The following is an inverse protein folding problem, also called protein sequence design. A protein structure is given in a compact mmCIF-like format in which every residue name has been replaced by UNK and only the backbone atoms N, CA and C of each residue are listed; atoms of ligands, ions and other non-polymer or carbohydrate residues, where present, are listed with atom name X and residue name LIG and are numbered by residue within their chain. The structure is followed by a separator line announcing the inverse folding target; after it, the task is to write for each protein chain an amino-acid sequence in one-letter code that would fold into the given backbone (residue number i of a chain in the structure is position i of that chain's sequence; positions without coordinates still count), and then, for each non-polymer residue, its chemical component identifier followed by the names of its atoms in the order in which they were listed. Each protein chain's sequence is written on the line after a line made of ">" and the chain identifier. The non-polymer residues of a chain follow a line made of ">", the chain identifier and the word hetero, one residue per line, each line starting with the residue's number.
data_IF_142518685002
#
_entry.id   IF_142518685002
#
_cell.length_a   1.000
_cell.length_b   1.000
_cell.length_c   1.000
_cell.angle_alpha   90.00
_cell.angle_beta   90.00
_cell.angle_gamma   90.00
#
_symmetry.space_group_name_H-M   'P 1'
#
loop_
_entity.id
_entity.type
_entity.pdbx_description
1 polymer ?
#
# COMPACT_ATOMS: atom_id res chain seq x y z
N UNK A 1 -23.15 -34.01 10.12
CA UNK A 1 -23.98 -32.90 9.63
C UNK A 1 -23.41 -32.18 10.12
N UNK A 2 -22.52 -30.86 10.72
CA UNK A 2 -22.37 -29.90 11.32
C UNK A 2 -23.60 -28.63 10.41
N UNK A 3 -24.58 -28.24 11.43
CA UNK A 3 -25.39 -27.41 11.27
C UNK A 3 -24.64 -25.79 10.69
N UNK A 4 -24.95 -25.18 10.01
CA UNK A 4 -23.99 -23.83 9.07
C UNK A 4 -24.93 -23.27 9.46
N UNK A 5 -24.35 -22.78 11.14
CA UNK A 5 -24.23 -22.05 11.75
C UNK A 5 -24.25 -20.24 10.91
N UNK A 6 -25.38 -19.99 10.47
CA UNK A 6 -25.98 -18.55 9.94
C UNK A 6 -24.63 -17.65 10.43
N UNK A 7 -23.32 -17.66 9.68
CA UNK A 7 -22.44 -16.21 9.92
C UNK A 7 -23.70 -14.99 9.28
N UNK A 8 -23.56 -14.69 10.97
CA UNK A 8 -24.38 -13.18 10.71
C UNK A 8 -23.68 -11.99 9.39
N UNK A 9 -24.23 -12.27 8.30
CA UNK A 9 -23.44 -11.06 6.96
C UNK A 9 -23.48 -10.20 7.86
N UNK A 10 -22.11 -8.96 7.80
CA UNK A 10 -22.07 -8.14 8.33
C UNK A 10 -22.48 -7.21 7.04
N UNK A 11 -22.96 -6.31 7.59
CA UNK A 11 -23.82 -5.58 7.12
C UNK A 11 -23.47 -3.78 7.76
N UNK A 12 -22.93 -3.33 6.44
CA UNK A 12 -22.53 -1.45 6.61
C UNK A 12 -23.35 -0.19 5.80
N UNK A 13 -24.01 0.84 6.69
CA UNK A 13 -24.06 1.76 6.01
C UNK A 13 -23.29 2.91 5.34
N UNK A 14 -23.13 3.02 4.40
CA UNK A 14 -22.11 3.56 3.60
C UNK A 14 -23.23 5.32 3.25
N UNK A 15 -22.94 6.54 3.41
CA UNK A 15 -23.25 7.64 2.74
C UNK A 15 -22.77 7.96 1.72
N UNK A 16 -22.88 7.93 0.13
CA UNK A 16 -21.97 8.36 -0.53
C UNK A 16 -22.46 10.06 -0.64
N UNK A 17 -21.74 11.23 -0.74
CA UNK A 17 -21.73 12.74 -0.66
C UNK A 17 -22.23 12.69 -2.26
N UNK A 18 -23.18 13.69 -2.26
CA UNK A 18 -24.02 13.88 -3.18
C UNK A 18 -25.51 12.57 -3.39
N UNK A 19 -25.53 11.64 -3.22
CA UNK A 19 -26.33 10.97 -3.55
C UNK A 19 -27.52 11.16 -1.82
N UNK A 20 -28.61 11.13 -2.38
CA UNK A 20 -29.41 11.75 -1.25
C UNK A 20 -30.04 10.26 -0.53
N UNK A 21 -29.66 9.03 -0.43
CA UNK A 21 -29.53 7.78 -0.10
C UNK A 21 -28.67 7.21 0.82
N UNK A 22 -28.95 6.89 2.14
CA UNK A 22 -27.57 5.93 2.55
C UNK A 22 -28.30 4.43 1.98
N UNK A 23 -27.25 3.47 1.51
CA UNK A 23 -26.75 2.52 0.93
C UNK A 23 -26.16 1.49 1.92
N UNK A 24 -27.17 0.03 2.15
CA UNK A 24 -26.22 -1.11 2.98
C UNK A 24 -25.34 -1.94 2.17
N UNK A 25 -24.01 -2.39 2.22
CA UNK A 25 -23.35 -3.00 1.69
C UNK A 25 -22.90 -3.85 2.65
N UNK A 26 -22.62 -4.91 2.22
CA UNK A 26 -22.56 -6.47 2.93
C UNK A 26 -21.07 -6.68 2.47
N UNK A 27 -20.40 -7.24 3.32
CA UNK A 27 -19.29 -8.16 3.16
C UNK A 27 -18.71 -8.90 2.34
N UNK A 28 -18.21 -9.20 1.44
CA UNK A 28 -18.20 -9.96 0.70
C UNK A 28 -17.33 -11.33 1.11
N UNK A 29 -17.81 -12.73 1.41
CA UNK A 29 -17.18 -13.77 1.29
C UNK A 29 -15.63 -14.37 0.82
N UNK A 30 -14.74 -14.04 1.25
CA UNK A 30 -13.50 -15.00 0.36
C UNK A 30 -12.67 -15.65 0.75
N UNK A 31 -12.93 -16.51 0.10
CA UNK A 31 -12.50 -18.08 0.72
C UNK A 31 -10.99 -17.90 0.90
N UNK A 32 -10.49 -18.39 2.41
CA UNK A 32 -9.48 -18.06 3.16
C UNK A 32 -9.19 -16.94 3.21
N UNK A 33 -9.86 -16.14 3.68
CA UNK A 33 -9.20 -14.69 3.92
C UNK A 33 -10.36 -14.43 4.98
N UNK A 34 -9.73 -13.60 5.99
CA UNK A 34 -10.14 -12.98 7.10
C UNK A 34 -10.13 -11.20 7.57
N UNK A 35 -10.76 -10.77 7.65
CA UNK A 35 -10.73 -9.07 7.88
C UNK A 35 -11.37 -8.51 8.85
N UNK A 36 -10.82 -7.77 9.54
CA UNK A 36 -11.24 -6.74 10.52
C UNK A 36 -12.10 -6.13 10.53
N UNK A 37 -12.95 -6.62 11.52
CA UNK A 37 -14.52 -5.79 11.79
C UNK A 37 -14.08 -4.16 11.34
N UNK A 38 -14.83 -3.47 10.04
CA UNK A 38 -15.19 -2.09 10.51
C UNK A 38 -15.77 -1.75 11.67
N UNK A 39 -15.55 -0.46 12.45
CA UNK A 39 -15.96 0.17 13.25
C UNK A 39 -17.99 0.03 12.83
N UNK A 40 -18.16 -0.31 14.23
CA UNK A 40 -20.33 -0.72 13.91
C UNK A 40 -20.99 1.44 13.91
N UNK A 41 -20.97 2.07 13.03
CA UNK A 41 -21.01 2.96 12.46
C UNK A 41 -21.25 3.50 11.01
N UNK A 42 -21.82 4.83 10.36
CA UNK A 42 -21.95 4.73 9.25
C UNK A 42 -20.96 5.33 8.78
N UNK A 43 -20.53 5.19 7.05
CA UNK A 43 -18.97 6.03 6.38
C UNK A 43 -19.64 6.78 5.93
N UNK A 44 -19.72 7.79 6.23
CA UNK A 44 -19.56 9.37 5.17
C UNK A 44 -18.70 9.52 4.40
N UNK A 45 -18.90 9.65 3.25
CA UNK A 45 -17.75 9.64 2.17
C UNK A 45 -17.93 11.20 1.23
N UNK A 46 -16.71 11.90 1.28
CA UNK A 46 -16.84 13.03 0.22
C UNK A 46 -17.16 12.86 -1.01
N UNK A 47 -16.72 13.81 -1.96
CA UNK A 47 -17.47 13.59 -3.51
C UNK A 47 -15.90 12.58 -3.90
N UNK A 48 -16.61 11.83 -4.59
CA UNK A 48 -15.45 11.08 -5.20
C UNK A 48 -13.88 11.62 -6.14
N UNK A 49 -12.80 11.30 -6.18
CA UNK A 49 -11.75 11.26 -7.03
C UNK A 49 -11.63 10.47 -7.61
N UNK A 50 -10.86 10.82 -8.78
CA UNK A 50 -10.05 9.65 -9.54
C UNK A 50 -8.96 9.31 -8.92
N UNK A 51 -8.40 8.60 -9.06
CA UNK A 51 -7.37 7.97 -8.13
C UNK A 51 -5.91 9.13 -8.72
N UNK A 52 -5.71 9.25 -10.13
CA UNK A 52 -4.96 10.53 -10.78
C UNK A 52 -5.27 11.91 -11.20
N UNK A 53 -6.39 12.60 -10.42
CA UNK A 53 -7.14 14.10 -10.13
C UNK A 53 -8.05 14.39 -11.22
N UNK A 54 -8.49 15.27 -10.06
CA UNK A 54 -10.15 16.45 -10.11
C UNK A 54 -11.27 15.48 -9.20
N UNK A 55 -11.68 16.36 -8.60
CA UNK A 55 -13.21 15.85 -8.63
C UNK A 55 -14.44 15.82 -9.03
N UNK A 56 -14.67 15.20 -9.37
CA UNK A 56 -15.74 14.46 -10.29
C UNK A 56 -16.99 14.63 -9.99
N UNK A 57 -17.54 15.32 -10.89
CA UNK A 57 -18.98 15.81 -10.86
C UNK A 57 -19.70 14.62 -10.83
N UNK A 58 -20.86 14.68 -9.58
CA UNK A 58 -21.75 13.98 -9.15
C UNK A 58 -22.73 13.00 -10.54
N UNK A 59 -22.77 13.88 -11.67
CA UNK A 59 -23.46 13.36 -12.76
C UNK A 59 -22.38 12.27 -13.74
N UNK A 60 -21.45 13.13 -13.59
CA UNK A 60 -19.86 11.98 -14.03
C UNK A 60 -19.93 10.98 -13.71
N UNK A 61 -20.13 10.55 -12.03
CA UNK A 61 -19.76 9.52 -11.28
C UNK A 61 -20.85 8.74 -11.76
N UNK A 62 -22.03 8.98 -11.83
CA UNK A 62 -23.57 8.22 -12.29
C UNK A 62 -23.18 7.81 -13.06
N UNK A 63 -22.33 7.81 -14.10
CA UNK A 63 -22.66 7.13 -15.40
C UNK A 63 -20.98 6.75 -15.27
N UNK A 64 -20.76 6.09 -14.29
CA UNK A 64 -19.30 5.53 -14.10
C UNK A 64 -19.22 4.46 -14.52
N UNK A 65 -18.36 3.68 -16.04
CA UNK A 65 -18.81 2.08 -16.22
C UNK A 65 -20.01 1.93 -17.04
N UNK A 66 -20.56 3.37 -17.52
CA UNK A 66 -21.87 3.03 -18.49
C UNK A 66 -21.19 3.83 -19.67
N UNK A 67 -19.99 4.30 -19.80
CA UNK A 67 -19.38 5.26 -20.68
C UNK A 67 -18.47 5.45 -20.99
N UNK A 68 -17.54 4.94 -22.48
CA UNK A 68 -16.73 4.77 -23.19
C UNK A 68 -15.22 5.73 -22.86
N UNK A 69 -15.45 6.67 -21.94
CA UNK A 69 -14.27 7.78 -21.60
C UNK A 69 -13.76 7.36 -19.99
N UNK A 70 -14.75 6.86 -19.33
CA UNK A 70 -14.52 6.27 -17.86
C UNK A 70 -14.30 5.14 -16.99
N UNK A 71 -13.35 4.54 -18.15
CA UNK A 71 -13.64 2.91 -18.00
C UNK A 71 -11.89 2.51 -17.51
N UNK A 72 -10.91 2.94 -17.49
CA UNK A 72 -9.30 3.02 -16.47
C UNK A 72 -8.76 2.54 -15.74
N UNK A 73 -9.95 3.30 -14.36
CA UNK A 73 -9.80 3.42 -12.93
C UNK A 73 -10.93 2.90 -12.42
N UNK A 74 -11.19 2.56 -11.24
CA UNK A 74 -11.98 2.98 -9.88
C UNK A 74 -12.22 4.02 -9.49
N UNK A 75 -13.47 4.51 -8.80
CA UNK A 75 -13.62 5.52 -8.11
C UNK A 75 -13.16 5.62 -6.95
N UNK A 76 -12.36 6.28 -6.48
CA UNK A 76 -11.94 7.03 -4.95
C UNK A 76 -12.37 7.45 -4.38
N UNK A 77 -12.56 7.10 -2.74
CA UNK A 77 -13.37 8.16 -1.82
C UNK A 77 -12.66 7.93 -0.11
N UNK A 78 -12.21 9.29 0.12
CA UNK A 78 -12.39 9.52 1.43
C UNK A 78 -13.58 9.51 2.12
N UNK A 79 -13.47 9.08 3.19
CA UNK A 79 -14.40 8.70 3.95
C UNK A 79 -14.04 8.45 5.55
N UNK A 80 -15.25 8.89 6.29
CA UNK A 80 -14.86 9.09 7.93
C UNK A 80 -16.36 8.46 8.57
N UNK A 81 -16.40 7.96 9.60
CA UNK A 81 -16.99 7.45 11.04
C UNK A 81 -17.91 9.04 10.82
N UNK A 82 -19.13 8.34 11.28
CA UNK A 82 -20.24 9.55 11.02
C UNK A 82 -20.02 10.08 12.74
N UNK A 83 -19.86 9.38 13.38
CA UNK A 83 -19.72 9.38 15.32
C UNK A 83 -18.14 9.78 15.24
N UNK A 84 -17.77 10.34 16.38
CA UNK A 84 -16.25 9.88 16.58
C UNK A 84 -16.17 8.82 17.72
N UNK A 85 -15.09 8.13 17.26
CA UNK A 85 -14.87 7.05 18.28
C UNK A 85 -14.90 7.34 19.93
N UNK A 86 -15.75 6.41 21.09
CA UNK A 86 -16.15 7.05 22.58
C UNK A 86 -14.76 7.66 23.17
N UNK A 87 -13.76 6.49 22.80
CA UNK A 87 -12.66 5.91 23.12
C UNK A 87 -11.69 7.59 23.08
N UNK A 88 -11.20 7.54 22.03
CA UNK A 88 -10.34 8.85 21.28
C UNK A 88 -11.18 9.75 21.20
N UNK A 89 -12.11 10.11 20.64
CA UNK A 89 -12.77 11.47 20.47
C UNK A 89 -12.08 11.81 18.88
N UNK A 90 -12.15 10.74 18.74
CA UNK A 90 -11.45 11.31 16.74
C UNK A 90 -12.17 10.66 15.90
N UNK A 91 -12.75 11.14 14.77
CA UNK A 91 -13.89 9.93 13.54
C UNK A 91 -12.01 9.29 13.06
N UNK A 92 -12.67 8.11 13.04
CA UNK A 92 -11.92 7.40 11.86
C UNK A 92 -11.92 7.28 10.66
N UNK A 93 -10.89 7.22 9.66
CA UNK A 93 -10.81 7.79 8.51
C UNK A 93 -10.69 6.36 7.42
N UNK A 94 -11.08 6.18 6.05
CA UNK A 94 -11.00 4.97 5.59
C UNK A 94 -11.06 5.64 3.99
N UNK A 95 -9.94 5.05 3.40
CA UNK A 95 -10.05 4.96 1.71
C UNK A 95 -11.32 3.94 0.91
N UNK A 96 -11.94 4.10 0.51
CA UNK A 96 -12.90 3.31 -0.54
C UNK A 96 -12.91 3.37 -1.97
N UNK A 97 -12.20 2.22 -2.40
CA UNK A 97 -12.16 2.31 -3.87
C UNK A 97 -12.99 1.50 -4.53
N UNK A 98 -13.93 1.80 -5.41
CA UNK A 98 -15.15 1.64 -6.06
C UNK A 98 -15.22 1.07 -7.24
N UNK A 99 -15.62 0.58 -7.87
CA UNK A 99 -16.36 -0.18 -8.87
C UNK A 99 -18.15 0.01 -9.10
N UNK A 100 -19.06 0.31 -9.90
CA UNK A 100 -20.52 0.45 -10.40
C UNK A 100 -20.79 -0.30 -11.58
N UNK A 101 -22.00 -0.56 -11.26
CA UNK A 101 -22.87 -1.22 -12.16
C UNK A 101 -21.99 -2.26 -12.97
N UNK A 102 -21.40 -3.05 -11.94
CA UNK A 102 -20.81 -4.45 -12.35
C UNK A 102 -21.32 -5.14 -13.30
N UNK A 103 -23.17 -5.25 -13.54
CA UNK A 103 -23.64 -6.24 -14.30
C UNK A 103 -23.76 -5.42 -15.10
N UNK A 104 -23.62 -4.77 -15.80
CA UNK A 104 -23.46 -4.48 -17.24
C UNK A 104 -22.67 -5.44 -18.31
N UNK A 105 -22.80 -6.80 -18.10
CA UNK A 105 -21.63 -7.62 -19.01
C UNK A 105 -20.84 -8.50 -18.79
N UNK A 106 -20.94 -9.76 -18.72
CA UNK A 106 -19.77 -10.67 -18.75
C UNK A 106 -18.72 -10.67 -19.36
N UNK A 107 -18.48 -9.64 -19.81
CA UNK A 107 -17.00 -9.32 -20.79
C UNK A 107 -16.92 -8.18 -20.56
N UNK A 108 -17.15 -7.44 -19.81
CA UNK A 108 -16.94 -5.97 -19.28
C UNK A 108 -15.83 -6.07 -18.40
N UNK A 109 -15.13 -4.59 -18.61
CA UNK A 109 -13.99 -4.31 -17.65
C UNK A 109 -14.39 -3.69 -16.21
N UNK A 110 -16.03 -3.66 -15.85
CA UNK A 110 -16.13 -3.80 -14.48
C UNK A 110 -15.98 -5.24 -13.71
N UNK A 111 -16.26 -6.52 -14.77
CA UNK A 111 -15.52 -7.80 -14.01
C UNK A 111 -14.17 -7.87 -13.86
N UNK A 112 -13.34 -7.23 -14.57
CA UNK A 112 -11.96 -7.53 -14.46
C UNK A 112 -11.45 -6.59 -13.73
N UNK A 113 -12.02 -5.41 -13.10
CA UNK A 113 -11.98 -4.79 -12.03
C UNK A 113 -12.35 -5.08 -10.56
N UNK A 114 -13.69 -6.25 -10.59
CA UNK A 114 -13.86 -6.70 -9.39
C UNK A 114 -13.04 -7.97 -9.17
N UNK A 115 -12.60 -8.73 -10.57
CA UNK A 115 -11.54 -9.62 -10.32
C UNK A 115 -10.31 -9.33 -9.46
N UNK A 116 -9.69 -7.39 -10.10
CA UNK A 116 -8.50 -6.88 -9.52
C UNK A 116 -8.51 -6.68 -7.78
N UNK A 117 -9.94 -6.20 -7.91
CA UNK A 117 -10.56 -5.99 -6.46
C UNK A 117 -10.02 -6.84 -5.21
N UNK A 118 -10.86 -8.06 -6.07
CA UNK A 118 -11.09 -9.47 -5.08
C UNK A 118 -9.29 -10.01 -4.63
N UNK A 119 -8.61 -9.93 -6.17
CA UNK A 119 -7.16 -10.27 -5.83
C UNK A 119 -6.03 -9.38 -5.06
N UNK A 120 -6.47 -8.22 -4.81
CA UNK A 120 -5.63 -7.15 -4.08
C UNK A 120 -5.93 -7.51 -2.69
N UNK A 121 -7.60 -7.64 -2.08
CA UNK A 121 -7.58 -7.67 -0.98
C UNK A 121 -7.81 -9.01 -0.18
N UNK A 122 -7.45 -10.32 -1.09
CA UNK A 122 -6.96 -11.42 -0.70
C UNK A 122 -5.59 -11.31 -0.68
N UNK A 123 -4.72 -10.48 -1.41
CA UNK A 123 -3.02 -10.32 -1.19
C UNK A 123 -2.41 -9.53 0.43
N UNK A 124 -4.25 -8.97 0.57
CA UNK A 124 -3.78 -8.11 1.76
C UNK A 124 -4.07 -9.10 3.36
N UNK A 125 -4.63 -9.69 2.69
CA UNK A 125 -5.55 -10.87 4.13
C UNK A 125 -4.47 -12.23 4.01
N UNK A 126 -3.86 -12.26 3.03
CA UNK A 126 -2.99 -13.57 3.27
C UNK A 126 -1.48 -13.24 3.20
N UNK A 127 -0.64 -12.19 2.34
CA UNK A 127 0.66 -12.13 2.74
C UNK A 127 1.08 -10.83 3.02
N UNK A 128 0.18 -9.50 3.05
CA UNK A 128 0.50 -8.61 4.34
C UNK A 128 -0.24 -8.47 5.39
N UNK A 129 -0.79 -9.57 6.03
CA UNK A 129 -1.18 -9.55 7.21
C UNK A 129 -0.82 -9.24 8.58
N UNK A 130 0.75 -9.41 8.76
CA UNK A 130 1.79 -8.76 9.49
C UNK A 130 2.22 -6.90 9.44
N UNK A 131 1.91 -6.14 8.43
CA UNK A 131 1.97 -5.27 7.55
C UNK A 131 1.72 -3.98 7.63
N UNK A 132 -0.20 -4.64 8.20
CA UNK A 132 -1.28 -3.86 8.17
C UNK A 132 -1.42 -2.78 9.10
N UNK A 133 -1.20 -1.71 9.11
CA UNK A 133 -1.57 -1.06 10.39
C UNK A 133 -0.51 -0.26 10.65
N UNK A 134 0.68 -0.31 9.95
CA UNK A 134 2.21 -0.05 10.19
C UNK A 134 2.28 0.15 8.70
N UNK A 135 3.20 -0.89 8.01
CA UNK A 135 3.76 -0.29 6.47
C UNK A 135 2.71 -0.02 5.51
N UNK A 136 1.68 -1.31 5.73
CA UNK A 136 0.75 -0.96 4.84
C UNK A 136 -0.53 -0.48 5.05
N UNK A 137 -2.12 0.02 4.82
CA UNK A 137 -3.39 -0.05 5.59
C UNK A 137 -3.77 -1.25 5.78
N UNK A 138 -5.08 -0.99 7.19
CA UNK A 138 -5.45 -1.89 7.02
C UNK A 138 -6.48 -2.02 6.05
N UNK A 139 -6.81 -3.39 5.77
CA UNK A 139 -7.93 -3.84 4.56
C UNK A 139 -8.96 -4.24 5.36
N UNK A 140 -9.89 -3.71 5.18
CA UNK A 140 -11.49 -4.37 5.86
C UNK A 140 -12.18 -5.21 4.96
N UNK A 141 -11.52 -5.79 3.44
CA UNK A 141 -12.84 -6.50 2.90
C UNK A 141 -13.29 -5.91 1.34
N UNK A 142 -13.62 -6.83 0.84
CA UNK A 142 -14.61 -6.47 -0.32
C UNK A 142 -15.85 -6.58 -0.48
N UNK A 143 -16.68 -5.28 -0.06
CA UNK A 143 -17.89 -4.78 0.11
C UNK A 143 -19.21 -4.67 -0.86
N UNK A 144 -20.11 -5.58 -0.98
CA UNK A 144 -21.43 -5.42 -2.54
C UNK A 144 -22.32 -4.58 -2.12
N UNK A 145 -22.90 -3.96 -2.91
CA UNK A 145 -24.20 -3.34 -2.02
C UNK A 145 -25.17 -3.47 -3.81
N UNK A 146 -26.75 -3.88 -3.81
CA UNK A 146 -27.19 -3.17 -4.70
C UNK A 146 -28.27 -2.00 -4.51
N UNK A 147 -28.11 -0.70 -5.65
CA UNK A 147 -28.00 0.68 -5.48
C UNK A 147 -28.82 1.31 -6.30
N UNK A 148 -29.79 1.39 -6.66
CA UNK A 148 -30.74 2.94 -7.56
C UNK A 148 -29.59 3.43 -7.98
N UNK A 149 -28.55 4.01 -7.55
CA UNK A 149 -27.63 5.02 -8.52
C UNK A 149 -26.66 4.50 -9.45
N UNK A 150 -25.96 3.55 -8.89
CA UNK A 150 -24.90 2.63 -9.27
C UNK A 150 -24.98 1.05 -9.73
N UNK A 151 -26.31 1.10 -9.86
CA UNK A 151 -26.52 -0.69 -10.32
C UNK A 151 -26.40 -1.84 -8.87
N UNK A 152 -25.20 -2.83 -9.55
CA UNK A 152 -24.54 -3.57 -8.83
C UNK A 152 -23.38 -3.17 -8.43
N UNK A 153 -23.01 -2.68 -7.10
CA UNK A 153 -21.76 -1.87 -6.67
C UNK A 153 -20.63 -2.99 -5.77
N UNK A 154 -19.67 -2.66 -6.11
CA UNK A 154 -18.41 -3.55 -5.24
C UNK A 154 -17.49 -2.27 -5.07
N UNK A 155 -17.08 -2.40 -3.71
CA UNK A 155 -15.51 -1.68 -2.81
C UNK A 155 -15.45 -2.61 -1.85
N UNK A 156 -13.63 -2.01 -2.24
CA UNK A 156 -12.98 -2.42 -0.93
C UNK A 156 -13.03 -1.01 -0.23
N UNK A 157 -12.29 -1.54 1.17
CA UNK A 157 -12.81 -0.42 2.43
C UNK A 157 -11.09 -0.67 2.88
N UNK A 158 -10.11 0.37 3.02
CA UNK A 158 -9.08 0.39 3.88
C UNK A 158 -8.44 1.38 4.64
N UNK A 159 -7.61 1.17 5.69
CA UNK A 159 -7.62 2.12 6.46
C UNK A 159 -7.25 3.52 5.78
N UNK A 160 -7.46 4.88 5.81
CA UNK A 160 -7.11 6.14 5.54
C UNK A 160 -5.43 6.38 5.48
N UNK A 161 -4.50 6.13 4.49
CA UNK A 161 -2.74 5.91 4.45
C UNK A 161 -2.27 7.12 4.15
N UNK A 162 -3.18 8.35 3.91
CA UNK A 162 -2.58 10.00 3.84
C UNK A 162 -2.50 10.02 2.38
N UNK A 163 -2.02 10.79 2.49
CA UNK A 163 -1.43 11.77 0.48
C UNK A 163 -0.57 10.85 -0.07
N UNK A 164 -0.56 11.40 -1.46
CA UNK A 164 0.79 11.06 -1.92
C UNK A 164 1.99 11.75 -1.81
N UNK A 165 2.75 11.17 -1.47
CA UNK A 165 4.45 11.18 -0.96
C UNK A 165 5.14 12.31 -1.72
N UNK A 166 5.79 13.22 -1.62
CA UNK A 166 5.72 14.48 -2.77
C UNK A 166 7.51 15.22 -1.84
N UNK A 167 8.08 14.57 -2.98
CA UNK A 167 9.90 15.41 -2.39
C UNK A 167 9.92 16.80 -2.02
N UNK A 168 9.07 17.72 -2.90
CA UNK A 168 8.96 19.09 -2.67
C UNK A 168 8.39 19.27 -1.22
N UNK A 169 6.95 18.71 -0.51
CA UNK A 169 6.43 19.12 0.28
C UNK A 169 6.65 18.03 2.00
N UNK A 170 6.98 16.79 1.54
CA UNK A 170 7.27 16.23 2.12
C UNK A 170 8.53 15.40 2.64
N UNK A 171 9.73 15.83 1.16
CA UNK A 171 11.11 14.94 1.31
C UNK A 171 12.12 15.81 2.11
N UNK A 172 12.19 15.68 3.54
CA UNK A 172 12.87 15.46 4.54
C UNK A 172 13.64 14.66 4.19
N UNK A 173 15.05 14.38 4.77
CA UNK A 173 16.04 12.96 4.76
C UNK A 173 15.57 12.03 5.65
N UNK A 174 14.90 12.53 6.92
CA UNK A 174 14.24 11.83 7.86
C UNK A 174 12.94 10.59 7.17
N UNK A 175 11.89 11.56 6.39
CA UNK A 175 10.74 11.07 5.64
C UNK A 175 11.47 10.04 4.17
N UNK A 176 12.39 10.14 3.72
CA UNK A 176 12.88 9.99 2.46
C UNK A 176 13.19 8.48 3.57
N UNK A 177 14.30 8.29 4.03
CA UNK A 177 14.73 7.44 5.11
C UNK A 177 13.48 6.48 5.69
N UNK A 178 12.57 6.97 5.87
CA UNK A 178 11.07 6.22 6.74
C UNK A 178 10.62 5.59 5.02
N UNK A 179 10.80 6.59 3.96
CA UNK A 179 9.73 5.59 3.35
C UNK A 179 10.68 4.91 2.85
N UNK A 180 12.32 4.67 2.41
CA UNK A 180 13.26 3.80 2.06
C UNK A 180 12.88 2.67 3.06
N UNK A 181 12.59 2.78 4.67
CA UNK A 181 12.76 1.30 5.18
C UNK A 181 11.10 0.99 5.09
N UNK A 182 9.54 1.59 4.83
CA UNK A 182 9.35 1.51 4.22
C UNK A 182 8.75 -0.11 3.33
N UNK A 183 9.43 0.45 2.12
CA UNK A 183 9.60 -0.57 0.92
C UNK A 183 10.65 -1.61 1.15
N UNK A 184 11.57 -1.53 2.07
CA UNK A 184 12.67 -2.19 2.69
C UNK A 184 11.86 -3.49 3.67
N UNK A 185 11.11 -2.52 4.53
CA UNK A 185 10.02 -3.91 4.90
C UNK A 185 9.11 -4.64 4.13
N UNK A 186 8.71 -4.36 3.47
CA UNK A 186 8.07 -5.49 1.75
C UNK A 186 8.95 -6.24 1.73
N UNK A 187 10.29 -6.01 1.10
CA UNK A 187 11.17 -7.04 0.36
C UNK A 187 11.71 -7.97 1.48
N UNK A 188 11.91 -7.94 2.91
CA UNK A 188 12.07 -8.01 3.98
C UNK A 188 10.99 -9.42 4.15
N UNK A 189 9.51 -9.22 4.14
CA UNK A 189 8.70 -10.07 3.98
C UNK A 189 8.18 -10.82 2.96
N UNK A 190 9.41 -10.61 1.94
CA UNK A 190 9.09 -11.87 0.44
C UNK A 190 8.70 -11.13 -0.09
N UNK A 191 7.89 -9.51 0.11
CA UNK A 191 6.95 -9.08 -1.49
C UNK A 191 7.82 -8.36 -2.37
N UNK A 192 7.36 -7.84 -3.19
CA UNK A 192 7.87 -7.08 -4.58
C UNK A 192 6.24 -6.50 -5.05
N UNK A 193 6.38 -5.37 -4.72
CA UNK A 193 5.02 -4.36 -5.40
C UNK A 193 4.94 -4.44 -6.78
N UNK A 194 5.75 -4.29 -7.81
CA UNK A 194 6.33 -4.28 -9.15
C UNK A 194 5.52 -3.18 -9.75
N UNK A 195 4.97 -2.00 -8.80
CA UNK A 195 4.56 -0.27 -9.29
C UNK A 195 5.26 0.54 -8.73
N UNK A 196 6.29 0.37 -8.03
CA UNK A 196 7.12 1.34 -7.27
C UNK A 196 8.21 1.84 -8.25
N UNK A 197 7.93 1.89 -9.52
CA UNK A 197 8.43 2.78 -10.62
C UNK A 197 8.17 4.09 -11.39
N UNK A 198 9.07 4.89 -11.72
CA UNK A 198 8.19 6.39 -12.26
C UNK A 198 7.63 5.89 -13.38
N UNK A 199 5.92 6.57 -13.50
CA UNK A 199 5.46 7.47 -12.43
C UNK A 199 4.74 6.93 -11.46
N UNK A 200 4.71 5.24 -11.49
CA UNK A 200 3.99 4.97 -10.58
C UNK A 200 4.19 5.08 -8.86
N UNK A 201 5.17 5.21 -8.74
CA UNK A 201 6.14 5.25 -7.01
C UNK A 201 5.52 6.66 -6.65
N UNK A 202 5.01 7.70 -7.13
CA UNK A 202 4.64 9.00 -6.50
C UNK A 202 3.22 8.87 -6.13
N UNK A 203 2.46 7.44 -6.48
CA UNK A 203 1.11 7.69 -6.22
C UNK A 203 0.98 6.46 -4.72
N UNK A 204 1.70 5.66 -4.95
CA UNK A 204 1.84 4.41 -4.49
C UNK A 204 2.17 4.37 -2.74
N UNK A 205 3.33 5.30 -2.94
CA UNK A 205 4.13 5.57 -1.23
C UNK A 205 3.15 7.30 -0.89
N UNK A 206 2.71 6.78 0.33
CA UNK A 206 1.71 7.81 0.50
C UNK A 206 2.53 8.17 2.07
N UNK A 207 2.17 9.65 2.39
CA UNK A 207 2.35 10.39 4.09
C UNK A 207 0.97 10.48 4.79
N UNK A 208 1.07 9.21 5.93
CA UNK A 208 0.30 9.60 6.63
C UNK A 208 0.44 10.74 7.81
N UNK A 209 0.48 11.87 7.91
CA UNK A 209 0.70 13.21 8.50
C UNK A 209 -0.06 13.14 9.95
N UNK A 210 -0.58 12.08 9.71
CA UNK A 210 -1.59 11.78 11.30
C UNK A 210 -0.29 10.89 12.30
N UNK A 211 0.14 9.93 12.03
CA UNK A 211 1.41 9.14 12.35
C UNK A 211 2.23 9.55 12.08
N UNK A 212 2.76 10.03 11.37
CA UNK A 212 4.13 10.84 10.54
C UNK A 212 5.07 9.23 9.95
N UNK A 213 4.20 8.73 9.45
CA UNK A 213 4.56 7.53 8.87
C UNK A 213 4.28 7.69 7.38
N UNK A 214 5.34 7.03 6.59
CA UNK A 214 4.88 6.57 4.73
C UNK A 214 3.61 5.60 4.82
N UNK A 215 3.07 4.75 4.07
CA UNK A 215 2.62 4.11 3.94
C UNK A 215 2.13 3.66 2.22
N UNK A 216 2.68 2.36 2.21
CA UNK A 216 2.34 1.63 0.82
C UNK A 216 1.12 0.99 0.50
N UNK A 217 0.76 1.19 -0.96
CA UNK A 217 -0.93 1.18 -1.26
C UNK A 217 -0.81 0.54 -2.67
N UNK A 218 -2.06 0.43 -2.85
CA UNK A 218 -2.16 -0.60 -4.72
C UNK A 218 -1.24 -1.75 -4.80
N UNK A 219 -1.42 -2.80 -3.92
CA UNK A 219 -1.04 -4.33 -4.32
C UNK A 219 -1.55 -4.95 -5.30
N UNK A 220 -2.06 -4.37 -6.59
CA UNK A 220 -2.39 -5.47 -7.36
C UNK A 220 -2.36 -6.10 -8.25
N UNK A 221 -0.36 -5.90 -8.89
CA UNK A 221 0.74 -5.88 -9.41
C UNK A 221 1.41 -6.68 -8.40
N UNK A 222 1.32 -6.72 -6.95
CA UNK A 222 2.28 -7.54 -6.45
C UNK A 222 2.50 -8.73 -6.16
N UNK A 223 3.92 -9.25 -5.92
CA UNK A 223 3.83 -10.55 -5.49
C UNK A 223 4.69 -11.21 -4.81
N UNK A 224 4.29 -12.23 -3.73
CA UNK A 224 5.11 -13.06 -2.62
C UNK A 224 5.49 -14.15 -2.94
N UNK A 225 6.67 -14.44 -1.88
CA UNK A 225 7.89 -15.15 -2.27
C UNK A 225 9.26 -14.75 -2.96
N UNK A 226 8.93 -13.42 -3.01
CA UNK A 226 10.48 -12.67 -3.35
C UNK A 226 11.65 -12.78 -2.44
N UNK A 227 12.90 -13.65 -3.39
CA UNK A 227 14.02 -13.54 -2.21
C UNK A 227 14.86 -12.34 -3.44
N UNK A 228 14.67 -11.15 -1.95
CA UNK A 228 15.53 -9.84 -2.68
C UNK A 228 17.54 -10.17 -2.65
N UNK A 229 17.53 -10.17 -3.76
CA UNK A 229 19.02 -10.42 -3.95
C UNK A 229 20.17 -9.23 -3.63
N UNK A 230 19.92 -8.06 -3.15
CA UNK A 230 20.17 -7.02 -2.30
C UNK A 230 21.64 -7.72 -1.38
N UNK A 231 22.86 -6.70 -2.08
CA UNK A 231 24.08 -7.09 -0.91
C UNK A 231 24.08 -5.81 -0.02
N UNK A 232 23.08 -4.47 -0.06
CA UNK A 232 23.04 -3.68 0.76
C UNK A 232 21.66 -3.21 1.10
N UNK A 233 21.26 -2.44 2.12
CA UNK A 233 20.30 -1.98 2.49
C UNK A 233 19.59 -1.07 1.77
N UNK A 234 18.36 -0.83 1.64
CA UNK A 234 18.05 0.38 0.59
C UNK A 234 18.20 2.19 1.83
N UNK A 235 19.21 2.58 1.81
CA UNK A 235 19.36 3.86 2.27
C UNK A 235 20.24 4.88 1.04
N UNK A 236 20.65 6.34 2.19
CA UNK A 236 21.46 6.71 1.63
C UNK A 236 22.79 6.48 1.39
N UNK A 237 23.14 7.03 0.08
CA UNK A 237 24.98 6.52 -0.12
C UNK A 237 25.45 7.60 -0.68
N UNK A 238 26.34 8.16 -0.74
CA UNK A 238 27.58 9.21 -1.28
C UNK A 238 27.73 9.13 -3.23
N UNK A 239 27.46 7.43 -3.42
CA UNK A 239 27.14 6.98 -4.66
C UNK A 239 25.80 6.23 -4.78
N UNK A 240 26.17 5.28 -6.41
CA UNK A 240 24.80 4.62 -6.55
C UNK A 240 25.18 3.26 -6.97
N UNK A 241 25.20 2.70 -5.53
CA UNK A 241 25.53 0.85 -5.98
C UNK A 241 24.29 0.16 -6.60
N UNK A 242 23.87 0.45 -7.10
CA UNK A 242 22.73 0.06 -7.93
C UNK A 242 22.80 -1.65 -8.76
N UNK A 243 24.32 -2.06 -8.83
CA UNK A 243 24.85 -3.12 -8.82
C UNK A 243 25.05 -3.77 -7.76
N UNK A 244 24.77 -3.65 -6.70
CA UNK A 244 24.98 -4.05 -5.22
C UNK A 244 23.74 -4.61 -4.64
N UNK A 245 22.54 -3.14 -5.12
CA UNK A 245 21.15 -3.49 -4.66
C UNK A 245 20.15 -4.18 -5.78
N UNK A 246 20.81 -4.68 -6.66
CA UNK A 246 20.53 -5.68 -7.78
C UNK A 246 19.12 -5.65 -7.77
N UNK A 247 18.32 -5.44 -6.99
CA UNK A 247 16.31 -5.17 -7.30
C UNK A 247 16.22 -4.00 -7.75
N UNK A 248 15.63 -4.30 -8.91
CA UNK A 248 14.91 -2.85 -9.74
C UNK A 248 13.76 -2.30 -9.26
N UNK A 249 13.49 -3.05 -7.98
CA UNK A 249 12.53 -2.19 -7.48
C UNK A 249 13.01 -1.15 -6.21
N UNK A 250 13.93 -1.81 -5.83
CA UNK A 250 14.30 -0.79 -4.76
C UNK A 250 15.29 0.13 -5.46
N UNK A 251 16.07 -0.38 -6.45
CA UNK A 251 16.99 0.99 -7.26
C UNK A 251 15.44 2.17 -7.79
N UNK A 252 14.84 1.64 -8.36
CA UNK A 252 13.73 2.97 -8.70
C UNK A 252 12.88 3.54 -7.31
N UNK A 253 12.64 2.71 -6.26
CA UNK A 253 12.14 3.43 -5.32
C UNK A 253 13.27 5.01 -4.56
N UNK A 254 14.62 4.09 -4.52
CA UNK A 254 15.89 4.96 -4.07
C UNK A 254 16.35 5.94 -5.43
N UNK A 255 15.97 6.25 -6.05
CA UNK A 255 16.38 7.26 -7.37
C UNK A 255 15.07 8.32 -7.20
N UNK A 256 14.01 7.52 -7.09
CA UNK A 256 12.45 8.65 -6.57
C UNK A 256 12.88 9.30 -4.94
N UNK A 257 13.01 8.65 -4.28
CA UNK A 257 13.24 9.21 -2.96
C UNK A 257 15.10 10.03 -2.95
N UNK A 258 15.58 9.63 -3.97
CA UNK A 258 16.84 10.54 -4.23
C UNK A 258 17.79 10.06 -2.88
N UNK A 259 18.12 8.67 -2.64
CA UNK A 259 18.95 8.62 -1.49
C UNK A 259 20.28 8.52 -2.39
N UNK A 260 20.37 8.27 -3.54
CA UNK A 260 21.97 7.94 -4.14
C UNK A 260 22.51 9.52 -4.91
N UNK A 261 24.15 9.56 -4.47
CA UNK A 261 24.38 10.70 -5.02
C UNK A 261 25.11 9.98 -6.40
N UNK A 262 25.22 10.80 -7.64
CA UNK A 262 25.59 10.20 -8.67
C UNK A 262 27.30 10.63 -8.84
N UNK A 263 27.32 11.65 -7.95
CA UNK A 263 28.87 11.75 -8.36
C UNK A 263 30.21 11.37 -7.88
N UNK A 264 29.96 10.15 -7.10
CA UNK A 264 31.28 9.54 -6.74
C UNK A 264 31.24 7.81 -7.17
N UNK A 265 32.06 7.40 -7.63
CA UNK A 265 32.23 5.86 -7.72
C UNK A 265 31.80 4.92 -7.09
N UNK A 266 30.92 4.13 -7.09
CA UNK A 266 31.17 3.00 -5.83
C UNK A 266 32.11 2.71 -5.43
N UNK A 267 33.51 2.24 -5.99
CA UNK A 267 34.68 1.85 -5.49
C UNK A 267 35.43 2.92 -4.15
N UNK A 268 34.82 4.35 -4.86
CA UNK A 268 35.30 5.46 -3.73
C UNK A 268 34.58 5.53 -2.12
N UNK A 269 33.78 4.84 -2.85
CA UNK A 269 32.83 4.96 -1.83
C UNK A 269 32.78 4.07 -0.17
N UNK A 270 34.02 4.89 0.66
CA UNK A 270 33.97 4.13 1.88
C UNK A 270 33.15 3.39 2.74
N UNK A 271 32.40 4.21 2.93
CA UNK A 271 31.29 3.42 3.14
C UNK A 271 30.26 2.61 3.15
N UNK A 272 29.80 2.15 1.78
CA UNK A 272 29.76 1.22 0.16
C UNK A 272 30.47 -0.08 0.70
N UNK A 273 31.89 0.43 0.70
CA UNK A 273 32.73 -0.99 0.72
C UNK A 273 32.77 -1.24 2.17
N UNK A 274 32.90 -0.82 3.26
CA UNK A 274 33.05 -1.38 4.56
C UNK A 274 31.46 -1.92 4.94
N UNK A 275 30.87 -1.72 4.11
CA UNK A 275 29.60 -2.29 4.46
C UNK A 275 29.15 -3.35 3.56
N UNK A 276 29.88 -3.83 2.19
CA UNK A 276 30.21 -4.86 2.05
C UNK A 276 31.23 -5.66 2.52
N UNK A 277 31.84 -5.29 2.72
CA UNK A 277 33.23 -6.07 3.40
C UNK A 277 32.63 -6.63 4.62
N UNK A 278 31.71 -5.60 5.47
CA UNK A 278 30.74 -6.24 6.98
C UNK A 278 30.03 -7.67 6.73
N UNK A 279 29.16 -7.49 5.43
CA UNK A 279 28.57 -8.36 4.90
C UNK A 279 29.43 -9.93 5.02
N UNK A 280 30.51 -9.79 3.84
CA UNK A 280 30.92 -10.54 3.56
C UNK A 280 31.95 -11.40 4.81
N UNK A 281 32.18 -10.59 5.73
CA UNK A 281 32.75 -11.51 6.91
C UNK A 281 31.53 -12.22 7.75
N UNK A 282 30.65 -11.45 7.76
CA UNK A 282 29.07 -11.94 8.53
C UNK A 282 29.10 -13.41 7.54
N UNK A 283 28.99 -13.86 6.79
CA UNK A 283 28.75 -14.97 5.80
C UNK A 283 30.04 -15.76 5.87
N UNK A 284 30.96 -15.01 6.06
CA UNK A 284 31.96 -15.91 5.83
C UNK A 284 32.25 -17.02 7.95
N UNK A 285 31.34 -15.96 8.74
CA UNK A 285 31.63 -16.36 10.23
C UNK A 285 30.00 -17.55 10.40
N UNK A 286 29.34 -17.12 9.35
CA UNK A 286 27.96 -18.20 9.89
C UNK A 286 27.99 -19.45 8.89
N UNK A 287 28.78 -19.54 7.77
CA UNK A 287 28.72 -20.22 6.59
C UNK A 287 28.14 -21.90 7.10
N UNK A 288 27.30 -22.25 6.70
CA UNK A 288 26.74 -23.58 7.26
C UNK A 288 25.90 -24.05 8.69
N UNK A 289 25.54 -22.61 8.86
CA UNK A 289 24.75 -22.15 10.65
C UNK A 289 22.95 -21.86 10.35
N UNK A 290 23.11 -22.45 9.07
CA UNK A 290 21.41 -21.70 8.99
C UNK A 290 21.35 -20.47 8.54
N UNK A 291 22.28 -20.04 8.50
CA UNK A 291 22.59 -18.49 7.42
C UNK A 291 21.32 -17.51 7.02
N UNK A 292 20.76 -16.28 7.33
CA UNK A 292 19.71 -16.32 6.79
C UNK A 292 20.77 -14.62 6.27
N UNK A 293 20.31 -14.57 5.11
CA UNK A 293 20.63 -13.24 4.23
C UNK A 293 20.21 -11.54 5.36
N UNK A 294 19.45 -11.76 5.46
CA UNK A 294 18.00 -10.56 6.01
C UNK A 294 19.23 -10.41 7.87
N UNK A 295 19.89 -11.34 8.17
CA UNK A 295 20.76 -11.26 9.45
C UNK A 295 21.84 -10.83 9.52
N UNK A 296 22.33 -10.61 7.88
CA UNK A 296 23.81 -9.94 7.83
C UNK A 296 23.45 -8.57 6.99
N UNK A 297 22.19 -8.35 6.69
CA UNK A 297 21.85 -6.70 6.20
C UNK A 297 21.25 -6.44 7.54
N UNK A 298 20.46 -6.77 8.54
CA UNK A 298 20.47 -5.90 9.75
C UNK A 298 21.70 -5.84 10.41
N UNK A 299 22.78 -6.46 10.90
CA UNK A 299 23.84 -6.09 11.14
C UNK A 299 24.37 -5.15 10.41
N UNK A 300 24.46 -5.02 8.86
CA UNK A 300 25.28 -3.90 8.23
C UNK A 300 23.92 -2.79 8.18
N UNK A 301 23.03 -2.71 8.45
CA UNK A 301 22.51 -1.91 8.54
C UNK A 301 22.40 -0.75 9.67
N UNK A 302 23.02 -1.57 10.89
CA UNK A 302 22.91 -1.02 12.21
C UNK A 302 24.72 -0.50 12.20
N UNK A 303 25.03 -1.55 11.80
CA UNK A 303 26.57 -0.60 11.70
C UNK A 303 26.65 0.50 10.88
N UNK A 304 26.12 0.59 9.43
CA UNK A 304 25.94 2.08 9.07
C UNK A 304 25.01 3.14 10.05
N UNK A 305 24.23 3.11 10.33
CA UNK A 305 23.66 4.05 11.42
C UNK A 305 24.32 4.34 12.34
N UNK A 306 25.36 3.76 12.99
CA UNK A 306 26.07 3.66 14.46
C UNK A 306 27.53 4.66 14.14
N UNK A 307 27.80 4.43 12.32
CA UNK A 307 29.20 4.98 11.90
C UNK A 307 28.99 6.16 11.78
N UNK A 308 27.08 6.62 10.95
CA UNK A 308 26.58 7.89 11.06
C UNK A 308 26.86 8.59 11.91
N UNK A 309 26.33 8.35 12.88
CA UNK A 309 25.75 8.85 14.32
C UNK A 309 27.66 9.54 14.92
N UNK A 310 28.49 8.01 14.16
CA UNK A 310 30.01 8.98 14.78
C UNK A 310 30.51 9.99 14.33
N UNK A 311 30.12 10.25 12.97
CA UNK A 311 30.81 11.33 12.39
C UNK A 311 29.87 12.42 12.15
N UNK A 312 29.00 12.87 12.83
CA UNK A 312 27.79 13.79 12.34
C UNK A 312 27.93 14.73 13.90
#
# INVERSE_FOLDING_TARGET
>A
MATDASRSVLRRQIAIAGVQLQSSFYRLAIEGCEYPDLPDNILLTRSPSLQRDDEISPSERMQWGTNEYFYDSALCFDCRTRDPDPSSGLHTWFKLKMILHREQGAESFAEDMAKELIREAKFYATHLRKLQGNTVPTHYGVWTAETSWGGSVMCEIMEHAGHPFQLGKHGTPENRDACAAAVLDLHRNGIVHKQLSHPKVTWHILWDKRKGIPRIVDFTCAIAGHECPRSLPLCRYESAPTEHISCHELIWAGEYLQLYKRQKAVEDDEEVQEALDMLVKYEAAHFGDGYETEDGLAVQESWIKQHRACRG
#
